data_IF_870810823838
#
_entry.id   IF_870810823838
#
_cell.length_a   1.000
_cell.length_b   1.000
_cell.length_c   1.000
_cell.angle_alpha   90.00
_cell.angle_beta   90.00
_cell.angle_gamma   90.00
#
_symmetry.space_group_name_H-M   'P 1'
#
loop_
_entity.id
_entity.type
_entity.pdbx_description
1 polymer ?
#
# COMPACT_ATOMS: atom_id res chain seq x y z
N UNK A 1 4.13 -21.53 -85.94
CA UNK A 1 4.86 -20.92 -84.76
C UNK A 1 3.96 -19.83 -83.70
N UNK A 2 3.03 -20.71 -82.91
CA UNK A 2 2.38 -19.81 -82.21
C UNK A 2 3.14 -19.78 -80.60
N UNK A 3 3.57 -18.93 -80.36
CA UNK A 3 3.93 -18.37 -79.40
C UNK A 3 2.57 -17.90 -78.03
N UNK A 4 2.67 -19.04 -77.05
CA UNK A 4 1.67 -19.02 -76.04
C UNK A 4 2.87 -17.89 -74.62
N UNK A 5 1.68 -17.25 -74.26
CA UNK A 5 2.46 -16.09 -73.21
C UNK A 5 1.09 -16.31 -71.67
N UNK A 6 2.31 -17.32 -71.20
CA UNK A 6 1.89 -17.71 -70.04
C UNK A 6 1.63 -16.43 -68.81
N UNK A 7 0.81 -16.10 -68.25
CA UNK A 7 0.41 -14.70 -67.65
C UNK A 7 0.51 -15.52 -66.22
N UNK A 8 1.11 -14.95 -65.27
CA UNK A 8 2.02 -15.62 -64.11
C UNK A 8 0.98 -14.47 -63.21
N UNK A 9 -0.25 -14.47 -62.74
CA UNK A 9 -0.70 -13.93 -61.44
C UNK A 9 -0.40 -14.13 -59.82
N UNK A 10 0.61 -12.91 -59.48
CA UNK A 10 0.83 -12.66 -58.40
C UNK A 10 -0.12 -12.65 -57.34
N UNK A 11 -0.55 -13.17 -56.43
CA UNK A 11 -1.26 -13.33 -55.30
C UNK A 11 -0.31 -12.76 -54.13
N UNK A 12 -1.16 -11.08 -53.89
CA UNK A 12 -0.66 -10.85 -52.43
C UNK A 12 -1.11 -11.55 -51.49
N UNK A 13 -0.25 -12.09 -50.75
CA UNK A 13 -1.18 -11.87 -49.36
C UNK A 13 -0.54 -11.20 -48.24
N UNK A 14 -1.96 -10.32 -48.18
CA UNK A 14 -1.75 -9.29 -46.93
C UNK A 14 -1.57 -10.30 -45.27
N UNK A 15 -0.48 -10.24 -44.86
CA UNK A 15 -0.83 -11.04 -43.51
C UNK A 15 -1.06 -9.90 -42.65
N UNK A 16 -2.64 -10.36 -42.17
CA UNK A 16 -3.51 -9.26 -41.36
C UNK A 16 -2.06 -9.77 -39.85
N UNK A 17 -1.42 -8.53 -39.56
CA UNK A 17 -0.81 -8.75 -38.24
C UNK A 17 -1.77 -8.57 -37.27
N UNK A 18 -2.20 -9.63 -36.43
CA UNK A 18 -3.09 -9.18 -35.15
C UNK A 18 -2.25 -8.72 -34.02
N UNK A 19 -2.44 -7.84 -33.75
CA UNK A 19 -1.59 -7.20 -32.26
C UNK A 19 -2.30 -7.52 -31.47
N UNK A 20 -1.39 -8.65 -30.40
CA UNK A 20 -2.18 -8.98 -29.27
C UNK A 20 -2.53 -7.82 -28.24
N UNK A 21 -4.24 -8.17 -28.14
CA UNK A 21 -4.60 -7.48 -27.01
C UNK A 21 -4.38 -8.21 -25.85
N UNK A 22 -3.57 -7.20 -25.06
CA UNK A 22 -3.18 -7.59 -23.83
C UNK A 22 -4.93 -7.96 -23.21
N UNK A 23 -4.60 -9.42 -23.04
CA UNK A 23 -6.25 -9.51 -22.04
C UNK A 23 -6.23 -8.90 -20.89
N UNK A 24 -6.75 -8.20 -20.64
CA UNK A 24 -7.62 -7.08 -19.90
C UNK A 24 -7.11 -8.84 -17.96
N UNK A 25 -6.53 -8.21 -17.19
CA UNK A 25 -6.93 -9.07 -16.06
C UNK A 25 -8.21 -9.20 -15.50
N UNK A 26 -9.32 -10.48 -15.30
CA UNK A 26 -10.41 -10.55 -14.28
C UNK A 26 -9.83 -9.77 -12.83
N UNK A 27 -11.38 -8.96 -12.76
CA UNK A 27 -10.57 -8.98 -11.27
C UNK A 27 -11.23 -9.94 -10.38
N UNK A 28 -10.23 -10.32 -9.74
CA UNK A 28 -10.10 -11.34 -8.44
C UNK A 28 -11.01 -11.27 -7.14
N UNK A 29 -11.72 -10.53 -6.89
CA UNK A 29 -12.33 -10.23 -5.74
C UNK A 29 -13.86 -10.75 -5.95
N UNK A 30 -14.52 -9.39 -5.34
CA UNK A 30 -15.77 -10.40 -4.85
C UNK A 30 -16.41 -10.04 -5.50
N UNK A 31 -17.37 -11.04 -6.17
CA UNK A 31 -18.46 -11.35 -7.36
C UNK A 31 -19.90 -10.84 -6.77
N UNK A 32 -19.76 -11.28 -5.89
CA UNK A 32 -21.68 -11.42 -5.06
C UNK A 32 -21.28 -10.26 -4.09
N UNK A 33 -22.42 -9.66 -3.49
CA UNK A 33 -22.66 -8.47 -2.66
C UNK A 33 -23.91 -8.01 -2.88
N UNK A 34 -24.17 -6.79 -1.27
CA UNK A 34 -25.23 -6.08 -1.40
C UNK A 34 -25.39 -5.22 -2.42
N UNK A 35 -26.70 -4.76 -2.60
CA UNK A 35 -26.45 -3.07 -3.42
C UNK A 35 -26.11 -2.33 -2.94
N UNK A 36 -26.01 -1.15 -2.94
CA UNK A 36 -25.63 0.13 -2.29
C UNK A 36 -26.96 0.59 -1.05
N UNK A 37 -26.15 0.60 -0.22
CA UNK A 37 -27.73 1.20 1.07
C UNK A 37 -28.09 2.27 0.68
N UNK A 38 -29.21 2.95 0.51
CA UNK A 38 -29.78 4.27 0.25
C UNK A 38 -29.22 5.14 1.56
N UNK A 39 -29.09 6.77 1.55
CA UNK A 39 -29.03 7.85 1.83
C UNK A 39 -27.83 7.62 3.13
N UNK A 40 -26.57 7.29 3.43
CA UNK A 40 -25.76 7.03 3.92
C UNK A 40 -24.79 7.87 4.02
N UNK A 41 -23.88 8.01 5.11
CA UNK A 41 -22.90 8.74 5.51
C UNK A 41 -22.04 8.31 6.44
N UNK A 42 -20.68 8.19 5.92
CA UNK A 42 -19.97 7.43 6.77
C UNK A 42 -18.26 8.35 6.82
N UNK A 43 -17.24 8.04 7.88
CA UNK A 43 -16.95 8.46 8.35
C UNK A 43 -14.91 8.28 8.42
N UNK A 44 -14.10 8.52 7.58
CA UNK A 44 -13.00 7.95 7.70
C UNK A 44 -12.18 8.46 8.79
N UNK A 45 -11.50 7.66 9.96
CA UNK A 45 -10.78 8.17 10.62
C UNK A 45 -9.31 7.97 10.14
N UNK A 46 -8.35 8.96 9.76
CA UNK A 46 -7.48 8.40 9.00
C UNK A 46 -5.98 8.72 10.25
N UNK A 47 -4.85 8.16 10.29
CA UNK A 47 -3.84 7.51 11.28
C UNK A 47 -3.25 9.03 11.15
N UNK A 48 -2.54 9.87 9.95
CA UNK A 48 -1.86 10.12 9.97
C UNK A 48 -2.08 10.74 7.96
N UNK A 49 -2.56 11.30 7.64
CA UNK A 49 -2.77 12.02 6.32
C UNK A 49 -1.32 12.78 5.58
N UNK A 50 -0.26 12.44 6.41
CA UNK A 50 0.86 13.11 6.02
C UNK A 50 1.77 11.52 5.45
N UNK A 51 0.80 10.44 5.93
CA UNK A 51 1.46 9.45 5.51
C UNK A 51 1.01 8.84 4.22
N UNK A 52 1.97 8.73 3.02
CA UNK A 52 1.29 8.36 1.16
C UNK A 52 0.47 7.39 1.24
N UNK A 53 0.39 6.15 1.65
CA UNK A 53 -0.59 4.77 1.86
C UNK A 53 -1.31 5.52 2.73
N UNK A 54 -2.19 5.65 3.93
CA UNK A 54 -3.03 6.31 4.23
C UNK A 54 -3.91 7.48 3.39
N UNK A 55 -3.22 8.55 3.15
CA UNK A 55 -4.01 9.01 1.93
C UNK A 55 -4.24 8.45 0.77
N UNK A 56 -3.57 7.65 0.16
CA UNK A 56 -3.54 6.92 -0.80
C UNK A 56 -5.15 6.19 -1.13
N UNK A 57 -5.04 5.43 -0.03
CA UNK A 57 -6.35 4.71 0.57
C UNK A 57 -7.37 5.76 0.66
N UNK A 58 -7.19 7.03 1.34
CA UNK A 58 -8.10 7.61 1.55
C UNK A 58 -8.46 8.46 0.79
N UNK A 59 -8.48 8.40 -0.52
CA UNK A 59 -8.40 8.82 -2.01
C UNK A 59 -9.00 7.70 -2.62
N UNK A 60 -8.64 6.80 -2.91
CA UNK A 60 -9.74 5.34 -3.22
C UNK A 60 -10.71 5.37 -2.20
N UNK A 61 -10.77 5.36 -1.29
CA UNK A 61 -12.36 5.89 -0.16
C UNK A 61 -13.59 6.79 -0.75
N UNK A 62 -12.72 8.01 -0.91
CA UNK A 62 -13.58 9.33 -1.55
C UNK A 62 -14.01 8.81 -3.15
N UNK A 63 -13.06 8.05 -4.09
CA UNK A 63 -13.05 8.20 -5.28
C UNK A 63 -14.55 6.75 -4.79
N UNK A 64 -14.62 5.92 -4.56
CA UNK A 64 -15.44 4.98 -4.16
C UNK A 64 -16.85 5.50 -3.38
N UNK A 65 -16.86 6.05 -2.31
CA UNK A 65 -17.76 7.20 -1.77
C UNK A 65 -18.81 7.83 -2.46
N UNK A 66 -18.09 8.64 -3.92
CA UNK A 66 -17.95 9.44 -5.12
C UNK A 66 -19.29 8.34 -6.05
N UNK A 67 -18.95 7.14 -6.29
CA UNK A 67 -19.63 5.99 -7.14
C UNK A 67 -20.93 5.54 -6.75
N UNK A 68 -20.62 5.25 -4.87
CA UNK A 68 -21.79 4.24 -4.25
C UNK A 68 -23.41 5.65 -4.47
N UNK A 69 -22.55 7.08 -3.76
CA UNK A 69 -23.75 7.93 -3.56
C UNK A 69 -23.67 8.25 -2.16
N UNK A 70 -22.76 7.86 -1.40
CA UNK A 70 -22.70 8.36 0.22
C UNK A 70 -22.03 9.70 0.18
N UNK A 71 -22.66 10.39 1.75
CA UNK A 71 -21.93 11.24 2.45
C UNK A 71 -20.63 10.74 3.12
N UNK A 72 -19.54 11.40 2.95
CA UNK A 72 -18.23 11.58 3.41
C UNK A 72 -17.50 12.84 4.29
N UNK A 73 -17.62 12.22 5.76
CA UNK A 73 -15.97 12.98 5.81
C UNK A 73 -14.69 12.31 6.27
N UNK A 74 -13.91 13.09 6.03
CA UNK A 74 -12.12 12.35 6.52
C UNK A 74 -12.13 13.50 7.71
N UNK A 75 -11.39 12.69 8.79
CA UNK A 75 -10.93 13.33 10.42
C UNK A 75 -9.75 12.27 9.97
N UNK A 76 -8.79 13.68 10.34
CA UNK A 76 -7.13 13.31 10.67
C UNK A 76 -6.81 13.64 12.37
N UNK A 77 -6.16 12.09 12.33
CA UNK A 77 -5.63 12.06 13.65
C UNK A 77 -4.26 12.45 13.78
N UNK A 78 -3.28 13.01 12.59
CA UNK A 78 -2.28 13.87 13.06
C UNK A 78 -1.01 13.07 13.57
N UNK A 79 -1.30 11.52 13.07
CA UNK A 79 0.08 10.70 13.75
C UNK A 79 0.40 10.89 15.34
N UNK A 80 -0.79 11.08 16.17
CA UNK A 80 -0.77 10.78 17.56
C UNK A 80 -2.09 10.23 18.37
N UNK A 81 -1.71 10.00 18.80
CA UNK A 81 -2.51 8.87 19.65
C UNK A 81 -3.67 9.89 20.45
N UNK A 82 -3.50 10.51 20.84
CA UNK A 82 -4.04 11.82 21.46
C UNK A 82 -5.34 12.53 20.34
N UNK A 83 -5.09 12.77 18.93
CA UNK A 83 -5.09 13.36 17.56
C UNK A 83 -6.43 12.19 17.42
N UNK A 84 -5.85 10.74 17.40
CA UNK A 84 -6.83 9.55 16.75
C UNK A 84 -7.92 9.62 17.56
N UNK A 85 -7.27 9.96 19.36
CA UNK A 85 -8.57 9.19 20.43
C UNK A 85 -9.55 10.38 19.94
N UNK A 86 -9.42 11.84 19.65
CA UNK A 86 -10.28 13.31 19.51
C UNK A 86 -10.75 12.45 18.39
N UNK A 87 -10.39 12.28 16.77
CA UNK A 87 -11.05 12.26 15.91
C UNK A 87 -11.79 11.37 16.09
N UNK A 88 -11.82 9.82 16.87
CA UNK A 88 -12.98 9.04 17.23
C UNK A 88 -14.13 9.44 17.66
N UNK A 89 -13.73 10.22 18.59
CA UNK A 89 -14.83 11.19 19.65
C UNK A 89 -15.43 11.98 18.48
N UNK A 90 -15.16 12.67 17.96
CA UNK A 90 -15.66 13.72 16.82
C UNK A 90 -16.29 12.66 15.75
N UNK A 91 -15.72 11.79 15.18
CA UNK A 91 -16.54 10.65 14.41
C UNK A 91 -18.12 10.38 15.23
N UNK A 92 -17.83 9.95 16.42
CA UNK A 92 -19.01 9.35 17.12
C UNK A 92 -20.31 10.61 16.91
N UNK A 93 -19.87 11.85 17.20
CA UNK A 93 -20.78 12.74 17.33
C UNK A 93 -21.29 13.24 16.11
N UNK A 94 -21.08 12.99 15.31
CA UNK A 94 -21.40 12.98 13.75
C UNK A 94 -22.61 12.24 13.60
N UNK A 95 -22.42 10.76 14.34
CA UNK A 95 -23.47 9.66 14.36
C UNK A 95 -23.69 8.85 12.68
N UNK A 96 -22.63 8.73 12.27
CA UNK A 96 -22.24 8.21 10.80
C UNK A 96 -23.10 6.92 11.22
N UNK A 97 -23.29 6.38 9.27
CA UNK A 97 -23.72 5.49 9.61
C UNK A 97 -22.55 3.91 9.56
N UNK A 98 -21.36 4.14 8.99
CA UNK A 98 -20.50 3.47 9.95
C UNK A 98 -19.13 4.48 9.46
N UNK A 99 -17.94 3.88 10.24
CA UNK A 99 -16.75 4.04 10.16
C UNK A 99 -15.51 3.50 9.59
N UNK A 100 -14.90 3.66 8.86
CA UNK A 100 -13.55 3.47 8.47
C UNK A 100 -12.21 3.80 9.08
N UNK A 101 -11.51 2.74 10.15
CA UNK A 101 -10.35 3.11 10.64
C UNK A 101 -9.30 3.36 9.38
N UNK A 102 -8.26 4.02 9.45
CA UNK A 102 -7.60 4.05 8.68
C UNK A 102 -5.92 4.18 8.72
N UNK A 103 -5.04 3.43 8.88
CA UNK A 103 -4.03 3.40 9.37
C UNK A 103 -3.17 3.70 11.09
N UNK A 104 -4.03 2.79 11.66
CA UNK A 104 -3.62 2.67 12.90
C UNK A 104 -3.95 1.62 13.87
N UNK A 105 -4.00 1.02 14.93
CA UNK A 105 -3.53 -0.13 15.57
C UNK A 105 -4.88 0.24 15.96
N UNK A 106 -5.90 -0.96 15.95
CA UNK A 106 -7.49 -1.10 16.71
C UNK A 106 -6.64 -1.38 18.26
N UNK A 107 -5.65 -1.95 18.93
CA UNK A 107 -5.23 -1.98 20.28
C UNK A 107 -4.80 -1.05 20.88
N UNK A 108 -4.33 0.25 20.13
CA UNK A 108 -3.98 1.57 20.88
C UNK A 108 -4.75 2.26 21.14
N UNK A 109 -6.14 2.21 19.98
CA UNK A 109 -7.49 2.91 19.98
C UNK A 109 -8.36 1.97 21.09
N UNK A 110 -7.78 1.31 21.56
CA UNK A 110 -9.08 0.09 22.32
C UNK A 110 -10.20 0.45 23.10
N UNK A 111 -10.21 1.46 23.70
CA UNK A 111 -10.86 2.10 24.83
C UNK A 111 -12.02 2.85 24.11
N UNK A 112 -11.27 3.41 22.81
CA UNK A 112 -12.48 4.93 22.28
C UNK A 112 -13.34 3.79 21.17
N UNK A 113 -12.92 2.81 20.57
CA UNK A 113 -12.98 1.88 19.61
C UNK A 113 -14.38 1.34 20.36
N UNK A 114 -14.19 0.51 21.64
CA UNK A 114 -15.05 -0.12 21.94
C UNK A 114 -16.48 0.54 22.58
N UNK A 115 -16.27 2.68 22.34
CA UNK A 115 -17.60 3.34 22.72
C UNK A 115 -18.20 3.01 21.15
N UNK A 116 -17.59 2.98 20.37
CA UNK A 116 -17.89 2.77 18.72
C UNK A 116 -18.99 1.50 18.99
N UNK A 117 -18.36 0.55 19.09
CA UNK A 117 -18.84 -0.89 19.42
C UNK A 117 -19.87 -0.62 19.89
N UNK A 118 -20.45 -0.61 21.08
CA UNK A 118 -21.57 -0.08 22.05
C UNK A 118 -22.51 0.83 21.56
N UNK A 119 -22.27 1.33 20.63
CA UNK A 119 -23.02 2.64 19.88
C UNK A 119 -23.60 2.06 18.44
N UNK A 120 -23.40 0.55 18.13
CA UNK A 120 -23.82 -0.41 17.60
C UNK A 120 -23.43 0.51 15.79
N UNK A 121 -22.20 1.29 16.00
CA UNK A 121 -21.84 1.76 14.36
C UNK A 121 -20.89 0.10 13.99
N UNK A 122 -21.27 0.64 12.81
CA UNK A 122 -20.06 -0.77 11.95
C UNK A 122 -19.02 -0.12 11.93
N UNK A 123 -17.98 -0.76 11.80
CA UNK A 123 -16.60 0.10 11.41
C UNK A 123 -15.82 -1.25 10.27
N UNK A 124 -14.98 -0.58 9.25
CA UNK A 124 -14.34 -1.58 8.90
C UNK A 124 -12.70 -0.93 8.76
N UNK A 125 -11.54 -1.71 8.45
CA UNK A 125 -10.49 -0.95 8.67
C UNK A 125 -9.42 -1.12 8.11
N UNK A 126 -8.47 -0.48 7.38
CA UNK A 126 -7.11 -0.65 6.68
C UNK A 126 -5.91 -0.72 7.37
N UNK A 127 -5.14 -1.63 7.81
CA UNK A 127 -3.40 -1.89 8.45
C UNK A 127 -3.95 -1.68 9.26
N UNK A 128 -5.24 -2.14 10.19
CA UNK A 128 -5.65 -1.69 11.87
C UNK A 128 -5.29 -3.50 12.75
N UNK A 129 -4.27 -3.80 12.83
CA UNK A 129 -4.11 -4.78 13.12
C UNK A 129 -3.26 -6.68 12.33
N UNK A 130 -2.89 -7.16 12.84
CA UNK A 130 -1.91 -8.31 12.67
C UNK A 130 -3.22 -9.30 11.90
N UNK A 131 -4.54 -9.36 11.68
CA UNK A 131 -5.69 -10.42 11.48
C UNK A 131 -6.18 -9.34 10.64
N UNK A 132 -5.55 -9.77 8.92
CA UNK A 132 -6.50 -8.94 8.12
C UNK A 132 -7.76 -9.96 7.73
N UNK A 133 -8.76 -9.51 6.59
CA UNK A 133 -9.71 -9.87 6.20
C UNK A 133 -10.67 -9.73 7.52
N UNK A 134 -12.14 -11.12 7.92
CA UNK A 134 -13.21 -10.85 8.35
C UNK A 134 -12.72 -11.02 9.79
N UNK A 135 -13.55 -10.26 10.49
CA UNK A 135 -14.00 -10.75 12.19
C UNK A 135 -12.25 -10.24 12.47
N UNK A 136 -12.26 -9.18 12.20
CA UNK A 136 -10.68 -8.98 12.60
C UNK A 136 -10.76 -7.93 14.53
N UNK A 137 -9.73 -7.62 15.85
CA UNK A 137 -10.01 -7.55 16.37
C UNK A 137 -10.64 -6.28 16.73
N UNK A 138 -11.19 -6.00 18.22
CA UNK A 138 -11.60 -4.64 18.42
C UNK A 138 -13.23 -4.32 17.62
N UNK A 139 -13.90 -5.27 17.49
CA UNK A 139 -15.30 -5.21 16.55
C UNK A 139 -15.27 -4.72 14.91
N UNK A 140 -13.77 -4.85 14.44
CA UNK A 140 -13.82 -4.25 13.43
C UNK A 140 -14.55 -5.50 12.53
N UNK A 141 -15.19 -5.11 10.95
CA UNK A 141 -15.97 -6.44 10.38
C UNK A 141 -15.10 -7.09 9.44
N UNK A 142 -14.18 -5.97 8.86
CA UNK A 142 -12.99 -6.34 8.00
C UNK A 142 -11.72 -5.18 7.89
N UNK A 143 -10.58 -5.93 7.91
CA UNK A 143 -9.55 -5.05 8.07
C UNK A 143 -8.80 -5.56 6.72
N UNK A 144 -8.73 -4.53 5.69
CA UNK A 144 -8.47 -4.46 4.75
C UNK A 144 -6.79 -4.34 4.40
N UNK A 145 -6.03 -5.31 3.89
CA UNK A 145 -4.50 -5.20 4.13
C UNK A 145 -4.21 -6.22 2.73
N UNK A 146 -2.88 -5.86 2.40
CA UNK A 146 -2.55 -7.21 2.04
C UNK A 146 -1.57 -8.17 2.99
N UNK A 147 -1.58 -9.24 2.63
CA UNK A 147 -0.31 -10.25 3.68
C UNK A 147 0.78 -9.32 4.11
N UNK A 148 1.44 -9.17 5.20
CA UNK A 148 2.41 -8.50 5.31
C UNK A 148 3.79 -9.21 4.84
N UNK A 149 3.74 -10.61 5.55
CA UNK A 149 4.73 -11.47 5.29
C UNK A 149 5.09 -11.34 3.93
N UNK A 150 4.09 -11.64 3.07
CA UNK A 150 4.21 -11.83 1.49
C UNK A 150 4.80 -10.33 1.08
N UNK A 151 4.55 -9.29 1.37
CA UNK A 151 5.45 -8.25 0.94
C UNK A 151 6.64 -7.54 1.57
N UNK A 152 6.82 -8.36 2.75
CA UNK A 152 8.40 -8.22 3.66
C UNK A 152 9.35 -9.14 2.57
N UNK A 153 8.80 -10.16 2.18
CA UNK A 153 9.90 -11.66 1.43
C UNK A 153 9.75 -10.84 0.49
N UNK A 154 8.81 -10.29 -0.39
CA UNK A 154 9.44 -9.54 -1.80
C UNK A 154 10.50 -8.30 -1.32
N UNK A 155 10.61 -7.72 -0.64
CA UNK A 155 11.52 -6.58 -0.07
C UNK A 155 12.79 -7.16 0.63
N UNK A 156 12.85 -8.23 0.92
CA UNK A 156 13.75 -8.80 1.23
C UNK A 156 14.78 -9.38 0.31
N UNK A 157 14.16 -10.72 -0.68
CA UNK A 157 14.25 -11.27 -1.51
C UNK A 157 15.28 -10.01 -2.71
N UNK A 158 14.64 -9.42 -3.09
CA UNK A 158 15.15 -8.11 -3.86
C UNK A 158 16.54 -7.79 -3.38
N UNK A 159 16.97 -6.70 -2.00
CA UNK A 159 17.80 -6.99 -1.19
C UNK A 159 18.76 -8.13 -1.64
N UNK A 160 18.51 -9.32 -1.08
CA UNK A 160 19.63 -10.44 -1.61
C UNK A 160 19.91 -10.76 -2.58
N UNK A 161 18.97 -10.88 -3.97
CA UNK A 161 19.01 -10.72 -5.09
C UNK A 161 20.16 -9.54 -5.80
N UNK A 162 19.84 -8.14 -5.17
CA UNK A 162 20.57 -7.31 -5.49
C UNK A 162 22.21 -7.36 -5.03
N UNK A 163 22.23 -7.60 -4.28
CA UNK A 163 23.66 -7.81 -3.24
C UNK A 163 24.39 -8.83 -3.12
N UNK A 164 23.38 -9.65 -2.80
CA UNK A 164 24.42 -10.98 -3.17
C UNK A 164 24.45 -11.45 -1.66
N UNK A 165 25.95 -12.38 -1.21
CA UNK A 165 26.15 -12.38 -0.24
C UNK A 165 27.04 -11.38 0.74
N UNK A 166 27.35 -10.02 0.06
CA UNK A 166 27.60 -9.14 0.71
C UNK A 166 26.76 -8.22 0.78
N UNK A 167 25.31 -8.30 0.97
CA UNK A 167 24.23 -7.78 1.25
C UNK A 167 24.20 -7.72 2.93
N UNK A 168 24.45 -6.14 3.33
CA UNK A 168 24.36 -5.56 4.45
C UNK A 168 23.42 -4.45 4.48
N UNK A 169 22.78 -5.27 5.42
CA UNK A 169 20.97 -4.33 5.70
C UNK A 169 20.34 -3.45 6.75
N UNK A 170 20.13 -2.47 7.10
CA UNK A 170 19.56 -2.02 7.55
C UNK A 170 18.29 -1.97 7.93
N UNK A 171 17.23 -2.30 8.55
CA UNK A 171 15.61 -2.47 8.88
C UNK A 171 15.45 -1.21 9.71
N UNK A 172 14.44 -0.34 9.09
CA UNK A 172 14.37 0.71 9.65
C UNK A 172 12.46 0.57 9.96
N UNK A 173 11.64 -0.09 11.45
CA UNK A 173 10.29 -0.24 11.56
C UNK A 173 9.90 0.99 12.65
N UNK A 174 8.72 0.43 13.51
CA UNK A 174 8.02 1.10 14.34
C UNK A 174 7.20 0.09 15.12
N UNK A 175 7.75 -0.18 16.38
CA UNK A 175 7.27 -0.99 17.31
C UNK A 175 6.28 -0.70 18.01
N UNK A 176 5.30 0.29 17.89
CA UNK A 176 4.16 1.22 17.99
C UNK A 176 2.94 0.12 17.24
N UNK A 177 3.24 -0.51 16.02
CA UNK A 177 2.37 -0.85 15.24
C UNK A 177 2.53 -2.39 15.05
N UNK A 178 2.23 -3.56 15.14
CA UNK A 178 1.83 -5.01 15.26
C UNK A 178 2.57 -5.72 14.02
N UNK A 179 2.10 -4.90 12.87
CA UNK A 179 2.22 -5.35 11.83
C UNK A 179 3.54 -4.76 11.11
N UNK A 180 4.08 -3.62 11.72
CA UNK A 180 5.31 -3.14 11.92
C UNK A 180 6.36 -4.13 12.08
N UNK A 181 6.15 -4.68 13.06
CA UNK A 181 7.12 -5.55 13.89
C UNK A 181 7.04 -6.67 13.22
N UNK A 182 6.01 -7.33 12.83
CA UNK A 182 6.05 -8.41 12.01
C UNK A 182 6.62 -8.50 10.78
N UNK A 183 6.38 -7.19 9.74
CA UNK A 183 6.75 -7.33 8.80
C UNK A 183 8.64 -6.84 8.80
N UNK A 184 8.86 -5.70 9.81
CA UNK A 184 10.47 -6.33 10.16
C UNK A 184 11.37 -7.68 10.56
N UNK A 185 10.49 -8.25 10.95
CA UNK A 185 11.08 -9.63 11.97
C UNK A 185 10.97 -10.32 10.13
N UNK A 186 10.48 -10.72 9.78
CA UNK A 186 9.94 -11.10 7.90
C UNK A 186 11.27 -10.96 7.26
N UNK A 187 11.16 -9.30 7.28
CA UNK A 187 12.45 -8.94 6.73
C UNK A 187 13.84 -9.48 6.85
N UNK A 188 13.72 -9.53 8.49
CA UNK A 188 15.27 -9.77 8.99
C UNK A 188 15.34 -11.64 8.91
N UNK A 189 14.62 -12.06 8.85
CA UNK A 189 14.49 -13.32 8.64
C UNK A 189 14.57 -13.76 7.47
N UNK A 190 14.02 -13.25 6.16
CA UNK A 190 14.74 -13.89 4.84
C UNK A 190 16.12 -13.49 4.64
N UNK A 191 16.41 -11.99 5.46
CA UNK A 191 17.64 -11.71 4.61
C UNK A 191 19.10 -13.03 5.44
N UNK A 192 18.49 -12.99 6.51
CA UNK A 192 19.27 -13.63 7.47
C UNK A 192 19.49 -15.06 6.63
N UNK A 193 18.48 -15.66 6.00
CA UNK A 193 18.01 -16.70 5.75
C UNK A 193 18.72 -17.19 4.42
N UNK A 194 18.86 -16.09 3.69
CA UNK A 194 19.21 -15.70 2.36
C UNK A 194 20.83 -15.52 2.39
N UNK A 195 21.81 -15.68 3.42
CA UNK A 195 22.72 -15.75 3.88
C UNK A 195 23.76 -13.76 4.16
N UNK A 196 22.40 -13.05 3.88
CA UNK A 196 22.47 -11.59 4.29
C UNK A 196 22.80 -11.15 5.73
N UNK A 197 23.31 -9.68 5.74
CA UNK A 197 24.28 -9.69 7.41
C UNK A 197 22.58 -8.23 8.00
N UNK A 198 22.08 -8.60 8.86
CA UNK A 198 21.00 -7.49 9.44
C UNK A 198 22.49 -6.43 9.92
N UNK A 199 22.93 -5.51 9.62
CA UNK A 199 23.56 -5.03 10.58
C UNK A 199 22.68 -3.49 11.59
N UNK A 200 21.38 -3.61 11.55
CA UNK A 200 20.92 -2.85 12.39
C UNK A 200 19.67 -2.99 12.37
N UNK A 201 18.78 -3.28 13.01
CA UNK A 201 17.59 -3.13 13.19
C UNK A 201 16.51 -1.61 14.36
N UNK A 202 16.15 -0.26 13.71
CA UNK A 202 16.49 0.17 14.07
C UNK A 202 14.78 1.09 14.23
N UNK A 203 14.27 1.01 15.37
CA UNK A 203 12.80 1.14 15.77
C UNK A 203 12.97 2.87 15.82
N UNK A 204 12.46 3.56 15.32
CA UNK A 204 12.26 5.00 14.65
C UNK A 204 10.53 4.90 14.25
N UNK A 205 9.53 5.69 15.19
CA UNK A 205 8.25 5.70 15.42
C UNK A 205 7.94 7.25 13.95
N UNK A 206 6.63 6.48 13.30
CA UNK A 206 6.74 6.58 12.15
C UNK A 206 6.21 8.58 12.20
N UNK A 207 5.39 8.20 13.29
CA UNK A 207 5.26 10.06 13.66
C UNK A 207 6.63 10.75 13.89
N UNK A 208 7.84 10.37 14.34
CA UNK A 208 8.82 10.90 14.49
C UNK A 208 10.22 10.74 13.34
N UNK A 209 9.52 10.00 12.22
CA UNK A 209 10.58 10.02 11.24
C UNK A 209 11.45 11.23 10.55
N UNK A 210 10.32 12.57 10.75
CA UNK A 210 10.51 14.08 10.09
C UNK A 210 11.88 14.42 10.94
N UNK A 211 12.10 13.87 12.24
CA UNK A 211 13.43 14.68 13.13
C UNK A 211 13.92 13.73 13.41
N UNK A 212 14.13 12.53 13.32
CA UNK A 212 14.85 11.27 13.75
C UNK A 212 15.95 10.69 12.52
N UNK A 213 15.10 10.79 10.90
CA UNK A 213 15.72 9.86 10.59
C UNK A 213 16.88 10.75 9.92
N UNK A 214 17.01 11.97 9.82
CA UNK A 214 18.09 12.84 9.39
C UNK A 214 19.61 12.34 10.32
N UNK A 215 19.50 12.63 11.61
CA UNK A 215 20.59 12.36 12.32
C UNK A 215 20.89 10.61 12.62
N UNK A 216 19.68 9.67 12.67
CA UNK A 216 19.65 8.64 12.35
C UNK A 216 20.64 7.94 11.26
N UNK A 217 20.37 8.69 10.05
CA UNK A 217 20.84 8.52 8.70
C UNK A 217 22.40 8.69 8.87
N UNK A 218 22.92 9.59 9.23
CA UNK A 218 24.51 10.19 9.23
C UNK A 218 25.15 9.47 10.42
N UNK A 219 24.40 9.33 11.02
CA UNK A 219 25.15 8.19 11.94
C UNK A 219 25.13 6.86 11.68
N UNK A 220 24.11 6.26 11.21
CA UNK A 220 24.56 4.73 10.59
C UNK A 220 25.72 4.82 9.24
N UNK A 221 25.47 6.19 8.38
CA UNK A 221 26.62 5.91 7.72
C UNK A 221 27.90 5.83 7.93
N UNK A 222 27.95 6.77 9.24
CA UNK A 222 29.85 6.92 9.75
C UNK A 222 29.71 5.39 10.72
N UNK A 223 28.82 4.69 10.83
CA UNK A 223 28.81 3.33 12.20
C UNK A 223 29.46 2.06 10.99
N UNK A 224 28.65 2.34 9.52
CA UNK A 224 28.39 0.90 8.57
C UNK A 224 29.87 1.38 7.71
N UNK A 225 29.25 2.58 6.85
CA UNK A 225 30.16 3.17 5.72
C UNK A 225 29.99 2.12 4.57
N UNK A 226 30.81 1.27 3.86
CA UNK A 226 30.53 0.86 3.06
C UNK A 226 29.93 -0.86 2.99
N UNK A 227 29.88 -0.99 4.04
CA UNK A 227 29.24 -2.32 4.58
C UNK A 227 27.55 -2.15 4.70
N UNK A 228 26.86 -0.83 4.63
CA UNK A 228 25.47 -0.61 4.64
C UNK A 228 24.93 -0.63 3.06
N UNK A 229 25.05 -1.54 2.55
CA UNK A 229 24.86 -1.89 1.37
C UNK A 229 23.63 -1.66 0.85
N UNK A 230 22.14 -2.06 1.31
CA UNK A 230 20.95 -1.73 1.64
C UNK A 230 19.95 -1.23 2.57
N UNK A 231 18.96 -0.56 2.82
CA UNK A 231 18.21 -0.09 3.23
C UNK A 231 16.94 -0.44 3.85
N UNK A 232 16.10 -1.46 4.18
CA UNK A 232 15.02 -1.93 4.21
C UNK A 232 13.83 -1.05 5.09
N UNK A 233 12.56 -1.21 4.61
CA UNK A 233 11.67 0.05 5.68
C UNK A 233 10.12 -0.65 5.37
N UNK A 234 9.72 -0.73 6.79
CA UNK A 234 8.30 -1.17 6.80
C UNK A 234 7.14 -0.35 5.92
N UNK A 235 7.61 0.78 4.87
CA UNK A 235 6.37 1.43 4.17
C UNK A 235 7.58 2.55 3.64
N UNK A 236 7.38 3.25 2.76
CA UNK A 236 7.88 4.68 2.34
C UNK A 236 8.35 5.94 3.06
N UNK A 237 7.61 6.07 3.64
CA UNK A 237 7.81 7.27 4.91
C UNK A 237 9.01 7.42 4.90
N UNK A 238 10.07 6.32 5.64
CA UNK A 238 11.48 6.65 5.88
C UNK A 238 12.56 7.03 5.03
N UNK A 239 12.17 7.07 3.75
CA UNK A 239 12.89 7.60 2.24
C UNK A 239 12.53 8.75 2.16
N UNK A 240 10.96 9.74 2.40
CA UNK A 240 11.19 10.68 2.34
C UNK A 240 12.24 11.67 2.98
N UNK A 241 12.97 10.97 4.15
CA UNK A 241 14.04 11.76 5.15
C UNK A 241 15.16 11.63 4.99
N UNK A 242 15.63 9.86 4.48
CA UNK A 242 17.21 9.36 4.23
C UNK A 242 17.33 9.88 3.12
N UNK A 243 17.28 9.74 2.00
CA UNK A 243 17.62 10.44 0.99
C UNK A 243 17.88 12.14 0.98
N UNK A 244 17.18 12.93 1.77
CA UNK A 244 17.61 14.37 1.78
C UNK A 244 18.65 14.40 2.89
N UNK A 245 19.05 13.72 3.85
CA UNK A 245 20.18 13.45 4.68
C UNK A 245 21.51 12.91 3.93
N UNK A 246 21.34 11.59 2.97
CA UNK A 246 22.41 11.30 2.32
C UNK A 246 22.99 12.67 1.39
N UNK A 247 22.35 13.17 0.91
CA UNK A 247 22.49 14.68 -0.22
C UNK A 247 23.01 15.17 0.64
N UNK A 248 22.52 15.92 2.17
CA UNK A 248 23.40 17.11 2.92
C UNK A 248 24.94 16.94 3.30
N UNK A 249 24.93 15.04 3.52
CA UNK A 249 26.32 15.13 4.07
C UNK A 249 27.36 14.50 2.65
N UNK A 250 26.67 15.19 1.25
CA UNK A 250 27.44 15.20 0.50
C UNK A 250 27.57 13.88 -0.67
N UNK A 251 26.51 12.86 -0.10
CA UNK A 251 26.63 11.12 -1.00
C UNK A 251 25.68 11.58 -1.89
N UNK A 252 26.17 11.31 -3.04
CA UNK A 252 25.21 10.90 -4.62
C UNK A 252 24.14 9.49 -4.48
N UNK A 253 23.04 9.99 -4.93
CA UNK A 253 22.09 8.40 -5.01
C UNK A 253 22.72 7.35 -5.78
N UNK A 254 23.90 7.45 -6.74
CA UNK A 254 24.23 6.25 -7.11
C UNK A 254 25.51 5.81 -6.03
N UNK A 255 25.44 6.16 -5.14
CA UNK A 255 26.25 6.04 -4.20
C UNK A 255 26.04 5.77 -2.87
N UNK A 256 24.85 5.75 -2.53
CA UNK A 256 24.04 5.72 -1.19
C UNK A 256 23.50 4.17 -1.41
N UNK A 257 23.34 3.24 -0.03
CA UNK A 257 22.55 2.67 0.20
C UNK A 257 21.41 2.36 -0.62
N UNK A 258 21.51 1.45 -1.42
CA UNK A 258 19.80 1.41 -1.79
C UNK A 258 19.04 0.88 -1.26
N UNK A 259 17.42 1.53 -1.52
CA UNK A 259 16.22 1.61 -0.46
C UNK A 259 15.51 1.21 -1.10
N UNK A 260 14.71 -0.07 -0.14
CA UNK A 260 13.63 -0.79 -0.47
C UNK A 260 12.79 -0.42 0.79
N UNK A 261 11.34 -0.57 0.59
CA UNK A 261 10.30 -0.70 1.11
C UNK A 261 9.11 -1.60 1.14
N UNK A 262 8.86 -2.08 2.34
CA UNK A 262 7.80 -3.21 2.29
C UNK A 262 6.29 -2.52 2.11
N UNK A 263 5.87 -1.66 1.36
CA UNK A 263 4.45 -1.15 1.09
C UNK A 263 4.86 0.28 1.51
N UNK A 264 4.30 1.12 1.17
CA UNK A 264 2.54 1.03 1.14
C UNK A 264 2.86 1.73 -0.55
N UNK A 265 3.72 1.90 -1.23
CA UNK A 265 3.53 2.23 -2.59
C UNK A 265 2.78 4.17 -3.14
N UNK A 266 3.64 5.32 -1.99
CA UNK A 266 3.71 6.06 -2.41
C UNK A 266 3.55 6.99 -3.61
N UNK A 267 2.94 8.05 -4.11
CA UNK A 267 3.08 8.73 -5.24
C UNK A 267 4.90 9.16 -4.87
N UNK A 268 5.32 9.76 -3.73
CA UNK A 268 6.04 10.29 -3.18
C UNK A 268 7.58 9.18 -3.43
N UNK A 269 7.41 7.52 -3.15
CA UNK A 269 7.99 6.86 -3.74
C UNK A 269 8.23 6.34 -5.06
N UNK A 270 6.71 6.56 -5.56
CA UNK A 270 7.07 6.41 -7.23
C UNK A 270 7.70 7.30 -8.00
N UNK A 271 7.86 8.67 -7.23
CA UNK A 271 8.70 9.50 -7.93
C UNK A 271 10.18 9.71 -7.85
N UNK A 272 10.97 9.28 -6.51
CA UNK A 272 11.86 9.19 -6.20
C UNK A 272 12.35 7.87 -6.66
N UNK A 273 11.47 6.47 -6.98
CA UNK A 273 12.46 5.27 -7.90
C UNK A 273 12.49 5.65 -9.32
N UNK A 274 11.15 6.40 -9.64
CA UNK A 274 11.46 6.93 -11.12
C UNK A 274 12.36 7.86 -11.46
N UNK A 275 12.58 8.50 -10.89
CA UNK A 275 13.99 9.40 -11.10
C UNK A 275 15.08 9.04 -10.22
N UNK A 276 15.41 7.57 -9.82
CA UNK A 276 16.67 7.61 -9.48
C UNK A 276 17.06 7.76 -7.71
N UNK A 277 16.03 8.78 -7.45
CA UNK A 277 16.29 9.79 -6.43
C UNK A 277 16.87 8.87 -4.52
N UNK A 278 17.72 8.39 -4.21
CA UNK A 278 17.58 7.93 -2.91
C UNK A 278 16.31 6.37 -2.47
N UNK A 279 15.79 5.88 -3.38
CA UNK A 279 15.00 4.90 -3.12
C UNK A 279 14.94 3.99 -4.52
N UNK A 280 15.13 3.09 -4.73
CA UNK A 280 15.03 1.66 -5.76
C UNK A 280 13.36 0.89 -6.13
N UNK A 281 13.06 0.73 -4.93
CA UNK A 281 11.64 -0.05 -5.26
C UNK A 281 11.10 0.01 -3.75
N UNK A 282 9.86 -0.21 -4.13
CA UNK A 282 8.93 -0.34 -3.33
C UNK A 282 7.43 -1.58 -3.68
N UNK A 283 7.32 -2.22 -2.51
CA UNK A 283 6.67 -3.40 -2.95
C UNK A 283 5.24 -2.64 -2.63
N UNK A 284 5.07 -2.39 -3.82
CA UNK A 284 3.32 -0.97 -3.73
C UNK A 284 2.03 -2.06 -3.46
N UNK A 285 1.26 -1.12 -2.43
CA UNK A 285 0.21 -2.31 -2.31
C UNK A 285 -1.03 -1.39 -3.55
N UNK A 286 -2.23 -1.83 -3.96
CA UNK A 286 -3.22 -1.65 -4.65
C UNK A 286 -3.91 -0.45 -4.06
N UNK A 287 -3.39 1.11 -3.59
CA UNK A 287 -4.17 1.78 -2.34
C UNK A 287 -5.63 2.02 -2.85
N UNK A 288 -5.41 2.37 -3.64
CA UNK A 288 -6.73 2.43 -4.28
C UNK A 288 -7.96 1.78 -4.21
N UNK A 289 -7.65 0.33 -4.83
CA UNK A 289 -8.82 -0.69 -4.75
C UNK A 289 -9.00 -1.11 -3.53
N UNK A 290 -8.24 -0.98 -2.89
CA UNK A 290 -8.27 -0.93 -0.77
C UNK A 290 -9.06 -0.18 -0.99
N UNK A 291 -8.89 1.50 -0.89
CA UNK A 291 -10.27 2.22 -0.32
C UNK A 291 -11.84 1.94 -0.98
N UNK A 292 -11.85 1.26 -2.14
CA UNK A 292 -12.99 0.87 -3.15
C UNK A 292 -13.33 -0.56 -2.04
N UNK A 293 -12.56 -1.35 -1.99
CA UNK A 293 -13.15 -2.74 -0.90
C UNK A 293 -13.05 -1.84 0.48
N UNK A 294 -13.19 -1.01 1.41
CA UNK A 294 -13.37 -0.57 2.32
C UNK A 294 -15.16 -0.65 2.52
N UNK A 295 -14.99 0.26 1.37
CA UNK A 295 -16.19 0.83 1.38
C UNK A 295 -17.33 -0.07 0.89
N UNK A 296 -16.79 -1.26 0.13
CA UNK A 296 -17.68 -2.40 0.01
C UNK A 296 -17.75 -3.28 1.15
N UNK A 297 -17.03 -3.76 1.61
CA UNK A 297 -17.24 -4.12 3.27
C UNK A 297 -17.72 -3.46 4.21
N UNK A 298 -17.42 -1.94 4.14
CA UNK A 298 -18.76 -1.00 5.43
C UNK A 298 -20.10 -1.52 5.12
N UNK A 299 -20.27 -0.99 3.50
CA UNK A 299 -21.58 -1.64 3.12
C UNK A 299 -22.45 -3.41 3.22
N UNK A 300 -21.76 -4.61 3.13
CA UNK A 300 -21.64 -5.75 3.62
C UNK A 300 -22.27 -5.38 5.02
N UNK A 301 -21.14 -4.73 5.65
CA UNK A 301 -21.55 -4.61 7.51
C UNK A 301 -23.09 -4.02 7.82
N UNK A 302 -22.87 -3.03 6.96
CA UNK A 302 -24.25 -2.27 7.21
C UNK A 302 -25.19 -2.53 6.61
N UNK A 303 -25.34 -3.17 5.78
CA UNK A 303 -26.87 -4.32 5.16
C UNK A 303 -26.75 -5.58 6.22
N UNK A 304 -26.01 -6.17 6.89
CA UNK A 304 -26.02 -7.21 7.64
C UNK A 304 -25.50 -9.01 6.51
N UNK A 305 -24.62 -8.29 5.66
CA UNK A 305 -24.17 -9.27 5.01
C UNK A 305 -22.85 -10.15 5.39
N UNK A 306 -22.77 -11.48 4.84
CA UNK A 306 -21.16 -11.19 5.24
C UNK A 306 -19.89 -10.70 4.14
N UNK A 307 -18.79 -10.40 5.20
CA UNK A 307 -17.71 -10.82 4.80
C UNK A 307 -17.21 -11.15 3.44
N UNK A 308 -16.16 -10.13 2.49
CA UNK A 308 -16.02 -10.97 1.36
C UNK A 308 -15.12 -11.89 1.38
N UNK A 309 -14.25 -11.72 2.31
CA UNK A 309 -12.22 -12.43 2.69
C UNK A 309 -11.66 -11.87 1.31
N UNK A 310 -12.07 -11.03 1.19
CA UNK A 310 -10.79 -10.69 -0.48
C UNK A 310 -9.90 -9.90 0.30
N UNK A 311 -8.43 -10.36 -0.27
CA UNK A 311 -7.30 -10.31 0.20
C UNK A 311 -6.17 -9.54 -1.25
N UNK A 312 -6.00 -8.17 -0.80
CA UNK A 312 -5.18 -7.61 -2.52
C UNK A 312 -3.90 -8.44 -2.35
N UNK A 313 -3.32 -8.74 -3.79
CA UNK A 313 -2.42 -8.83 -3.89
C UNK A 313 -1.11 -7.62 -4.31
N UNK A 314 -0.43 -7.06 -3.74
CA UNK A 314 1.12 -6.42 -3.96
C UNK A 314 1.99 -6.31 -5.21
N UNK A 315 2.53 -5.25 -5.90
CA UNK A 315 3.60 -5.59 -6.65
C UNK A 315 4.83 -4.74 -6.43
N UNK A 316 5.78 -5.62 -7.04
CA UNK A 316 6.99 -5.50 -6.98
C UNK A 316 7.21 -4.06 -8.01
N UNK A 317 7.87 -2.97 -7.54
CA UNK A 317 7.28 -1.27 -8.36
C UNK A 317 9.35 -1.27 -8.19
N UNK A 318 9.93 -1.31 -9.97
CA UNK A 318 11.07 -0.69 -9.75
C UNK A 318 11.12 0.74 -11.01
N UNK A 319 12.27 0.85 -11.30
CA UNK A 319 12.49 2.15 -12.03
C UNK A 319 12.02 1.50 -13.36
N UNK A 320 12.25 0.05 -13.80
CA UNK A 320 12.08 -0.06 -15.07
C UNK A 320 10.56 -0.40 -15.52
N UNK A 321 9.98 -1.20 -14.28
CA UNK A 321 8.38 -1.32 -14.23
C UNK A 321 8.05 -0.21 -14.20
N UNK A 322 8.08 1.13 -13.76
CA UNK A 322 7.51 2.53 -14.14
C UNK A 322 7.59 2.56 -15.06
N UNK A 323 8.82 3.02 -16.34
CA UNK A 323 9.16 3.10 -17.26
C UNK A 323 7.63 2.47 -18.05
N UNK A 324 7.46 1.23 -17.87
CA UNK A 324 6.27 0.37 -18.71
C UNK A 324 4.66 1.05 -18.01
N UNK A 325 5.31 1.40 -16.96
CA UNK A 325 3.31 1.92 -16.32
C UNK A 325 2.99 3.46 -16.44
N UNK A 326 4.16 3.93 -17.25
CA UNK A 326 3.69 5.53 -17.98
C UNK A 326 3.71 6.67 -16.92
N UNK A 327 3.13 7.74 -16.99
CA UNK A 327 2.94 8.62 -15.61
C UNK A 327 2.21 8.46 -14.44
N UNK A 328 2.14 7.21 -14.48
CA UNK A 328 1.06 6.86 -13.39
C UNK A 328 2.52 6.79 -11.82
N UNK A 329 1.53 7.69 -10.70
CA UNK A 329 2.09 7.78 -9.65
C UNK A 329 1.86 6.74 -8.09
N UNK A 330 0.78 5.61 -8.76
CA UNK A 330 0.55 4.77 -8.20
C UNK A 330 0.24 3.45 -8.79
N UNK A 331 0.41 2.29 -7.79
CA UNK A 331 0.15 1.08 -8.16
C UNK A 331 -1.71 1.27 -8.48
N UNK A 332 -1.76 1.05 -9.73
CA UNK A 332 -3.72 0.40 -9.74
C UNK A 332 -3.83 -0.66 -10.64
N UNK A 333 -4.12 -1.60 -10.15
CA UNK A 333 -4.26 -3.20 -10.90
C UNK A 333 -5.14 -2.80 -12.48
N UNK A 334 -4.67 -3.35 -13.45
CA UNK A 334 -4.97 -3.45 -14.83
C UNK A 334 -6.57 -4.39 -14.84
N UNK A 335 -6.92 -4.29 -13.60
CA UNK A 335 -8.52 -5.01 -14.11
C UNK A 335 -9.40 -3.95 -13.60
N UNK A 336 -10.78 -4.24 -13.79
CA UNK A 336 -12.53 -3.89 -13.93
C UNK A 336 -12.94 -3.84 -12.52
N UNK A 337 -12.02 -3.40 -11.65
CA UNK A 337 -12.52 -3.48 -10.09
C UNK A 337 -13.40 -2.38 -9.88
N UNK A 338 -13.51 -1.70 -10.22
CA UNK A 338 -13.98 0.13 -10.55
C UNK A 338 -15.58 -0.15 -10.80
N UNK A 339 -15.64 -0.65 -11.93
CA UNK A 339 -16.68 -1.80 -12.28
C UNK A 339 -17.24 -2.66 -11.58
N UNK A 340 -16.63 -3.85 -11.95
CA UNK A 340 -16.91 -4.79 -10.55
C UNK A 340 -18.00 -4.56 -9.34
N UNK A 341 -17.01 -3.23 -8.52
CA UNK A 341 -17.52 -2.63 -7.77
C UNK A 341 -19.16 -2.08 -7.52
N UNK A 342 -19.04 -1.41 -8.79
CA UNK A 342 -20.34 -0.66 -9.37
C UNK A 342 -21.28 -1.10 -9.45
N UNK A 343 -20.84 -2.15 -10.47
CA UNK A 343 -22.36 -3.19 -10.61
C UNK A 343 -22.92 -4.50 -9.22
N UNK A 344 -21.89 -4.51 -8.52
CA UNK A 344 -22.71 -5.15 -7.36
C UNK A 344 -23.48 -4.52 -6.58
N UNK A 345 -23.13 -2.82 -6.39
CA UNK A 345 -23.86 -1.88 -5.77
C UNK A 345 -25.16 -1.39 -6.58
N UNK A 346 -24.72 -1.62 -7.53
CA UNK A 346 -26.11 -1.41 -9.00
C UNK A 346 -26.19 0.06 -9.37
N UNK A 347 -24.93 0.78 -9.47
CA UNK A 347 -24.62 1.72 -9.80
C UNK A 347 -23.86 2.07 -11.03
#
# INVERSE_FOLDING_TARGET
MRRFISSMSTIAMMAAIASPVLAETAFDGPSTGPKAAEDKSIVVVAGDLKNGGILGVTNGVEEAVAKIGWGLRVLDGAGSIQGRTGAIGQAMALKPDGIIINGFDAVEQQAALEEVVKAGIPMVAWHSGPKIGCDAPGGIFANVSTDAMAVSDVAAEWAINDGGKDVGVVIFTDSTYQIAIDKANEIKATIEAGGGTVLEYVDTPIAETSSRMGPLTTGLLQKYGAKWTHALAINDLYFDFMGPALASVGVPSADAPKAGSAGDGSEAAFQRIRTGNYQSITVAEPLNLQGWQLVDELNRAISGEACSGYITTPALVTQEGLAKMGDSNSFDPDSPYREAYAGLWGK
#
